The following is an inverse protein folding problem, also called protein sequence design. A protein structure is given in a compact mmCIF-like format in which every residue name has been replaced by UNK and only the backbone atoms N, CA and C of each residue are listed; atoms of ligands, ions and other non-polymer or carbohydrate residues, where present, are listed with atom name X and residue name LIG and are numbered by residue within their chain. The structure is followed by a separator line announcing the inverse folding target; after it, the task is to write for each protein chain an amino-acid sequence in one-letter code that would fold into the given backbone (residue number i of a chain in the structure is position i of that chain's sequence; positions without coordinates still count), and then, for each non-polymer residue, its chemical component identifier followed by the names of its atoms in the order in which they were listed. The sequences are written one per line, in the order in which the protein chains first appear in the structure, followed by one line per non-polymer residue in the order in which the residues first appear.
data_IF_348013747703
#
_entry.id   IF_348013747703
#
_cell.length_a   1.000
_cell.length_b   1.000
_cell.length_c   1.000
_cell.angle_alpha   90.00
_cell.angle_beta   90.00
_cell.angle_gamma   90.00
#
_symmetry.space_group_name_H-M   'P 1'
#
loop_
_entity.id
_entity.type
_entity.pdbx_description
1 polymer ?
#
# COMPACT_ATOMS: atom_id res chain seq x y z
N UNK A 1 8.15 -81.88 -29.89
CA UNK A 1 8.04 -81.40 -28.83
C UNK A 1 8.22 -80.39 -28.81
N UNK A 2 7.43 -79.57 -27.66
CA UNK A 2 7.42 -78.04 -27.39
C UNK A 2 8.52 -78.20 -26.38
N UNK A 3 9.21 -77.41 -26.25
CA UNK A 3 10.34 -76.66 -25.41
C UNK A 3 9.97 -75.46 -25.30
N UNK A 4 9.26 -74.73 -23.99
CA UNK A 4 9.33 -72.99 -23.87
C UNK A 4 10.57 -72.28 -23.59
N UNK A 5 10.20 -71.76 -23.86
CA UNK A 5 11.53 -70.20 -23.24
C UNK A 5 10.91 -69.06 -22.61
N UNK A 6 11.05 -68.57 -21.28
CA UNK A 6 10.58 -67.89 -21.01
C UNK A 6 11.07 -65.93 -21.10
N UNK A 7 10.39 -65.28 -21.58
CA UNK A 7 10.54 -63.84 -21.72
C UNK A 7 10.76 -63.13 -20.34
N UNK A 8 12.30 -63.42 -20.47
CA UNK A 8 12.59 -61.72 -19.05
C UNK A 8 11.49 -60.68 -19.72
N UNK A 9 10.82 -59.83 -19.03
CA UNK A 9 10.46 -58.61 -19.31
C UNK A 9 11.59 -57.81 -18.33
N UNK A 10 12.03 -57.00 -19.32
CA UNK A 10 12.70 -55.93 -18.23
C UNK A 10 11.84 -54.54 -18.31
N UNK A 11 11.44 -54.35 -16.70
CA UNK A 11 11.03 -53.01 -15.94
C UNK A 11 12.08 -51.83 -15.95
N UNK A 12 11.86 -51.28 -17.06
CA UNK A 12 12.83 -49.98 -16.99
C UNK A 12 11.87 -48.74 -16.07
N UNK A 13 12.56 -48.70 -14.37
CA UNK A 13 12.14 -48.10 -14.10
C UNK A 13 12.72 -46.42 -13.94
N UNK A 14 12.27 -45.21 -14.66
CA UNK A 14 11.83 -44.10 -15.18
C UNK A 14 12.31 -43.39 -13.69
N UNK A 15 13.57 -43.40 -13.16
CA UNK A 15 13.71 -42.22 -11.90
C UNK A 15 13.69 -41.05 -12.82
N UNK A 16 12.82 -40.25 -12.38
CA UNK A 16 12.41 -38.96 -12.37
C UNK A 16 13.05 -38.18 -11.14
N UNK A 17 14.45 -37.53 -11.40
CA UNK A 17 14.69 -36.64 -10.33
C UNK A 17 14.46 -35.38 -10.51
N UNK A 18 13.24 -35.57 -9.65
CA UNK A 18 12.77 -34.37 -9.33
C UNK A 18 13.69 -33.33 -8.01
N UNK A 19 14.85 -32.82 -8.93
CA UNK A 19 15.65 -31.77 -8.22
C UNK A 19 14.84 -30.81 -7.07
N UNK A 20 14.76 -30.22 -5.89
CA UNK A 20 14.31 -29.22 -5.35
C UNK A 20 13.70 -28.28 -6.34
N UNK A 21 13.03 -27.66 -6.23
CA UNK A 21 12.81 -26.38 -6.76
C UNK A 21 13.15 -25.50 -5.69
N UNK A 22 14.44 -24.42 -6.02
CA UNK A 22 14.51 -23.87 -4.61
C UNK A 22 13.52 -22.80 -4.91
N UNK A 23 12.22 -22.64 -4.39
CA UNK A 23 11.44 -21.34 -4.03
C UNK A 23 11.95 -20.53 -3.29
N UNK A 24 12.48 -19.59 -4.57
CA UNK A 24 13.60 -18.00 -3.38
C UNK A 24 12.75 -17.55 -2.72
N UNK A 25 13.37 -17.94 -1.58
CA UNK A 25 13.05 -17.11 -0.08
C UNK A 25 12.76 -15.68 -0.19
N UNK A 26 11.36 -16.03 -0.25
CA UNK A 26 10.24 -13.97 -0.70
C UNK A 26 11.24 -13.42 0.60
N UNK A 27 11.63 -12.36 0.10
CA UNK A 27 11.45 -11.30 0.90
C UNK A 27 11.01 -11.20 1.72
N UNK A 28 11.04 -11.56 3.06
CA UNK A 28 9.81 -11.20 4.32
C UNK A 28 9.05 -9.31 4.05
N UNK A 29 7.90 -9.34 3.26
CA UNK A 29 7.18 -8.22 2.97
C UNK A 29 7.17 -7.39 4.25
N UNK A 30 8.10 -6.39 4.41
CA UNK A 30 8.43 -5.71 5.83
C UNK A 30 7.01 -5.20 5.79
N UNK A 31 6.06 -5.39 6.84
CA UNK A 31 4.57 -4.79 7.37
C UNK A 31 4.76 -2.97 6.67
N UNK A 32 3.69 -2.74 6.38
CA UNK A 32 3.91 -1.31 6.37
C UNK A 32 3.68 -0.20 7.45
N UNK A 33 3.30 0.88 7.65
CA UNK A 33 3.52 1.57 8.03
C UNK A 33 1.46 2.00 8.70
N UNK A 34 1.13 1.72 7.89
CA UNK A 34 -0.06 2.42 7.04
C UNK A 34 -1.49 1.38 7.25
N UNK A 35 -1.13 0.98 6.46
CA UNK A 35 -1.95 -0.58 6.12
C UNK A 35 -0.83 -1.75 6.35
N UNK A 36 -1.68 -2.78 6.47
CA UNK A 36 -1.17 -4.19 6.12
C UNK A 36 -1.18 -4.52 4.92
N UNK A 37 -2.07 -4.12 3.89
CA UNK A 37 -2.10 -4.52 2.59
C UNK A 37 -1.05 -3.72 2.24
N UNK A 38 -0.46 -3.37 2.58
CA UNK A 38 0.43 -1.88 1.63
C UNK A 38 1.65 -2.84 0.74
N UNK A 39 2.39 -2.37 0.47
CA UNK A 39 3.84 -2.84 -0.12
C UNK A 39 4.78 -1.67 0.37
N UNK A 40 5.49 -2.39 1.61
CA UNK A 40 6.20 -1.13 2.03
C UNK A 40 7.55 -0.83 0.70
N UNK A 41 7.87 0.36 0.77
CA UNK A 41 9.03 0.87 -0.57
C UNK A 41 9.80 1.32 0.49
N UNK A 42 10.94 0.67 0.84
CA UNK A 42 11.92 0.94 1.61
C UNK A 42 12.96 2.03 0.41
N UNK A 43 14.02 2.95 0.84
CA UNK A 43 14.71 3.70 0.41
C UNK A 43 16.01 3.39 0.82
N UNK A 44 16.47 2.95 -0.26
CA UNK A 44 18.26 3.17 -0.56
C UNK A 44 18.85 4.16 -1.34
N UNK A 45 19.60 4.91 -1.09
CA UNK A 45 20.05 6.00 -1.77
C UNK A 45 21.23 5.27 -2.64
N UNK A 46 20.46 6.20 -3.84
CA UNK A 46 21.15 5.39 -5.37
C UNK A 46 20.81 4.24 -5.94
N UNK A 47 19.86 3.07 -5.27
CA UNK A 47 19.57 1.58 -5.75
C UNK A 47 17.83 1.29 -5.39
N UNK A 48 17.54 2.49 -4.83
CA UNK A 48 15.78 1.89 -4.84
C UNK A 48 15.11 2.04 -6.15
N UNK A 49 14.91 0.27 -6.69
CA UNK A 49 14.02 -0.24 -7.59
C UNK A 49 13.49 -1.05 -7.25
N UNK A 50 12.21 -0.91 -7.19
CA UNK A 50 10.78 -1.70 -6.79
C UNK A 50 9.97 -1.76 -8.16
N UNK A 51 9.71 -3.35 -8.13
CA UNK A 51 8.39 -3.39 -8.96
C UNK A 51 7.03 -3.98 -8.48
N UNK A 52 6.26 -3.09 -8.02
CA UNK A 52 5.15 -3.43 -7.42
C UNK A 52 3.83 -3.72 -8.48
N UNK A 53 3.73 -4.72 -8.67
CA UNK A 53 2.55 -5.60 -9.76
C UNK A 53 1.49 -5.47 -8.78
N UNK A 54 0.47 -4.66 -9.94
CA UNK A 54 -1.20 -4.16 -10.06
C UNK A 54 -1.71 -6.11 -9.33
N UNK A 55 -3.08 -6.03 -9.04
CA UNK A 55 -3.99 -7.30 -8.63
C UNK A 55 -3.75 -8.05 -9.98
N UNK A 56 -4.39 -7.42 -10.80
CA UNK A 56 -4.72 -8.19 -12.31
C UNK A 56 -3.23 -8.76 -13.27
N UNK A 57 -2.05 -8.48 -12.58
CA UNK A 57 -0.88 -8.50 -13.04
C UNK A 57 -0.40 -7.97 -14.28
N UNK A 58 -1.88 -6.91 -15.03
CA UNK A 58 -1.75 -6.48 -16.20
C UNK A 58 -0.82 -4.79 -16.29
N UNK A 59 -0.34 -4.69 -14.96
CA UNK A 59 0.16 -3.48 -14.34
C UNK A 59 1.17 -3.19 -13.83
N UNK A 60 2.20 -2.79 -13.60
CA UNK A 60 3.40 -2.39 -12.77
C UNK A 60 3.76 -1.02 -12.18
N UNK A 61 3.89 -0.71 -10.95
CA UNK A 61 4.28 0.32 -10.30
C UNK A 61 5.89 0.47 -10.14
N UNK A 62 6.32 1.12 -11.03
CA UNK A 62 8.21 1.14 -10.83
C UNK A 62 8.26 2.39 -9.84
N UNK A 63 8.80 2.08 -8.50
CA UNK A 63 9.75 3.65 -7.78
C UNK A 63 11.37 2.80 -8.37
N UNK A 64 11.76 4.11 -8.84
CA UNK A 64 12.92 4.00 -9.27
C UNK A 64 13.68 5.65 -8.52
N UNK A 65 14.15 5.38 -7.70
CA UNK A 65 15.02 6.43 -7.07
C UNK A 65 13.26 7.17 -6.36
N UNK A 66 13.47 8.15 -6.39
CA UNK A 66 12.00 9.11 -6.44
C UNK A 66 10.71 9.24 -7.10
N UNK A 67 11.19 8.39 -8.52
CA UNK A 67 9.87 8.44 -9.53
C UNK A 67 8.89 7.74 -9.21
N UNK A 68 7.86 7.73 -9.82
CA UNK A 68 6.97 6.40 -9.45
C UNK A 68 6.26 6.26 -11.09
N UNK A 69 6.82 5.81 -12.00
CA UNK A 69 6.38 5.26 -13.48
C UNK A 69 5.30 3.84 -13.48
N UNK A 70 4.40 4.21 -14.02
CA UNK A 70 3.60 3.06 -14.41
C UNK A 70 3.77 2.04 -15.49
N UNK A 71 3.70 0.80 -15.41
CA UNK A 71 3.87 0.28 -16.81
C UNK A 71 2.79 -0.79 -17.37
N UNK A 72 2.24 -0.51 -18.46
CA UNK A 72 0.95 -1.55 -18.64
C UNK A 72 1.57 -1.83 -20.04
N UNK A 73 1.56 -3.47 -20.41
CA UNK A 73 2.11 -3.57 -21.71
C UNK A 73 3.35 -3.66 -22.03
N UNK A 74 4.40 -3.27 -21.47
CA UNK A 74 5.60 -3.12 -21.40
C UNK A 74 5.73 -1.65 -21.61
N UNK A 75 5.05 -0.84 -21.40
CA UNK A 75 4.89 0.74 -21.86
C UNK A 75 4.70 1.74 -21.12
N UNK A 76 5.72 2.56 -20.60
CA UNK A 76 5.07 3.40 -19.28
C UNK A 76 4.36 4.30 -20.02
N UNK A 77 3.14 4.26 -19.18
CA UNK A 77 1.96 5.22 -19.27
C UNK A 77 2.49 6.58 -19.11
N UNK A 78 1.84 7.44 -19.56
CA UNK A 78 2.44 9.37 -19.18
C UNK A 78 1.68 9.41 -18.27
N UNK A 79 1.98 10.68 -17.30
CA UNK A 79 1.53 11.10 -16.40
C UNK A 79 1.69 12.58 -16.46
N UNK A 80 0.60 13.27 -16.23
CA UNK A 80 0.29 14.51 -16.08
C UNK A 80 0.90 15.76 -15.31
N UNK A 81 1.75 14.73 -13.99
CA UNK A 81 2.55 15.56 -13.30
C UNK A 81 4.01 14.61 -12.98
N UNK A 82 5.07 15.38 -12.70
CA UNK A 82 6.07 14.59 -11.96
C UNK A 82 5.77 13.99 -10.66
N UNK A 83 5.72 12.38 -10.73
CA UNK A 83 5.35 11.74 -9.32
C UNK A 83 6.59 11.57 -8.72
N UNK A 84 6.28 12.11 -7.66
CA UNK A 84 7.83 11.32 -6.73
C UNK A 84 7.12 11.08 -5.56
N UNK A 85 8.45 10.07 -4.97
CA UNK A 85 7.57 9.87 -4.00
C UNK A 85 9.01 10.19 -2.97
N UNK A 86 8.77 10.03 -1.41
CA UNK A 86 9.60 10.27 -0.48
C UNK A 86 10.33 9.05 0.36
N UNK A 87 12.04 9.25 0.75
CA UNK A 87 12.38 8.03 1.36
C UNK A 87 11.54 6.86 1.84
N UNK A 88 10.26 7.56 3.07
CA UNK A 88 9.73 6.54 3.99
C UNK A 88 8.15 6.84 3.12
N UNK A 89 7.72 5.39 2.40
CA UNK A 89 6.58 5.82 1.69
C UNK A 89 5.71 3.99 1.70
N UNK A 90 4.66 3.94 1.09
CA UNK A 90 4.15 2.86 1.15
C UNK A 90 3.18 2.64 -0.28
N UNK A 91 2.90 1.66 -0.78
CA UNK A 91 2.32 1.40 -1.73
C UNK A 91 0.87 0.67 -1.60
N UNK A 92 -0.39 1.14 -2.01
CA UNK A 92 -1.59 0.00 -1.38
C UNK A 92 -2.24 -0.15 -3.19
N UNK A 93 -2.41 -0.77 -3.86
CA UNK A 93 -3.00 -1.41 -4.80
C UNK A 93 -4.46 -1.35 -4.38
N UNK A 94 -5.47 -0.57 -5.25
CA UNK A 94 -6.82 -0.73 -5.37
C UNK A 94 -7.17 -2.50 -6.19
N UNK A 95 -8.43 -2.86 -5.38
CA UNK A 95 -8.61 -4.54 -6.14
C UNK A 95 -9.30 -4.57 -7.63
N UNK A 96 -8.99 -3.34 -7.97
CA UNK A 96 -9.78 -4.11 -9.85
C UNK A 96 -8.40 -3.19 -10.27
N UNK A 97 -7.27 -3.04 -10.03
CA UNK A 97 -5.94 -2.35 -10.66
C UNK A 97 -6.22 -1.12 -11.80
N UNK A 98 -6.94 -0.26 -10.99
CA UNK A 98 -7.91 1.04 -11.65
C UNK A 98 -7.10 2.03 -11.24
N UNK A 99 -6.42 2.17 -9.86
CA UNK A 99 -5.94 2.82 -8.97
C UNK A 99 -4.88 2.18 -7.87
N UNK A 100 -3.55 3.17 -7.13
CA UNK A 100 -3.15 2.83 -6.48
C UNK A 100 -2.88 4.15 -5.08
N UNK A 101 -2.69 3.93 -4.32
CA UNK A 101 -2.48 5.16 -3.06
C UNK A 101 -1.00 5.00 -3.21
N UNK A 102 0.06 5.76 -2.81
CA UNK A 102 1.11 5.96 -2.13
C UNK A 102 1.00 6.74 -0.79
N UNK A 103 1.24 6.65 0.64
CA UNK A 103 1.25 6.77 1.90
C UNK A 103 3.04 6.84 2.17
N UNK A 104 2.96 8.28 2.24
CA UNK A 104 4.98 8.90 2.21
C UNK A 104 4.85 9.58 3.15
N UNK A 105 5.93 10.14 3.69
CA UNK A 105 6.56 11.18 5.04
C UNK A 105 7.51 11.85 4.34
N UNK A 106 7.25 13.14 4.53
CA UNK A 106 8.29 14.15 3.90
C UNK A 106 9.58 14.35 5.35
N UNK A 107 9.02 13.85 6.69
CA UNK A 107 9.61 13.81 7.85
C UNK A 107 9.90 12.85 8.99
N UNK A 108 9.99 11.36 7.72
CA UNK A 108 10.44 10.26 8.51
C UNK A 108 9.28 9.83 9.52
N UNK A 109 9.55 8.75 10.11
CA UNK A 109 8.18 8.18 10.70
C UNK A 109 7.51 9.29 11.85
N UNK A 110 8.28 9.94 12.55
CA UNK A 110 7.35 11.59 13.02
C UNK A 110 6.61 11.98 12.10
N UNK A 111 7.01 12.69 11.42
CA UNK A 111 6.78 13.67 10.30
C UNK A 111 5.74 13.67 9.29
N UNK A 112 5.34 14.70 8.44
CA UNK A 112 4.70 15.26 7.70
C UNK A 112 3.55 13.78 6.61
N UNK A 113 3.05 13.06 6.95
CA UNK A 113 2.31 12.38 5.98
C UNK A 113 1.27 12.23 5.44
N UNK A 114 1.58 12.18 4.06
CA UNK A 114 0.14 12.50 2.86
C UNK A 114 0.40 11.42 2.17
N UNK A 115 -1.38 11.10 1.60
CA UNK A 115 -1.64 10.29 0.53
C UNK A 115 -2.15 11.16 -0.88
N UNK A 116 -1.21 10.33 -1.79
CA UNK A 116 -1.47 10.30 -3.18
C UNK A 116 -2.10 9.44 -3.98
N UNK A 117 -3.10 9.27 -4.59
CA UNK A 117 -3.85 8.48 -5.08
C UNK A 117 -3.52 8.71 -6.60
N UNK A 118 -3.02 8.04 -7.68
CA UNK A 118 -2.66 7.32 -8.87
C UNK A 118 -4.03 6.51 -9.67
N UNK A 119 -4.55 7.20 -10.23
CA UNK A 119 -5.83 6.59 -11.03
C UNK A 119 -5.26 6.43 -12.13
N UNK A 120 -5.26 5.37 -13.13
CA UNK A 120 -4.99 4.89 -14.28
C UNK A 120 -6.04 4.80 -15.48
N UNK A 121 -6.42 5.54 -15.84
CA UNK A 121 -7.27 5.56 -17.11
C UNK A 121 -7.03 5.81 -18.34
N UNK A 122 -7.88 5.37 -19.62
CA UNK A 122 -7.67 5.84 -20.82
C UNK A 122 -6.10 5.17 -20.91
N UNK A 123 -5.16 4.61 -20.79
CA UNK A 123 -3.91 4.52 -21.18
C UNK A 123 -2.78 5.88 -20.11
N UNK A 124 -3.21 6.72 -19.17
CA UNK A 124 -2.45 7.33 -18.79
C UNK A 124 -2.63 7.06 -16.78
N UNK A 125 -2.05 7.88 -16.68
CA UNK A 125 -1.68 8.21 -15.06
C UNK A 125 -2.48 9.13 -14.59
N UNK A 126 -2.75 9.74 -13.72
CA UNK A 126 -3.36 11.25 -13.41
C UNK A 126 -3.62 10.97 -11.69
N UNK A 127 -2.40 12.18 -11.43
CA UNK A 127 -2.77 12.38 -9.44
C UNK A 127 -4.21 12.80 -9.62
N UNK A 128 -4.56 12.16 -8.06
CA UNK A 128 -5.58 13.05 -7.37
C UNK A 128 -4.88 12.98 -5.66
N UNK A 129 -5.82 14.03 -5.39
CA UNK A 129 -5.43 14.71 -4.02
C UNK A 129 -7.26 14.42 -3.20
N UNK A 130 -7.04 13.18 -2.23
CA UNK A 130 -8.69 12.44 -1.77
C UNK A 130 -8.43 13.17 -0.49
N UNK A 131 -7.30 14.05 0.06
CA UNK A 131 -7.31 13.86 1.64
C UNK A 131 -7.89 15.76 2.31
N UNK A 132 -8.14 16.36 0.94
CA UNK A 132 -8.15 17.55 1.47
C UNK A 132 -9.51 17.71 2.54
N UNK A 133 -10.55 17.24 2.40
CA UNK A 133 -11.82 17.13 3.42
C UNK A 133 -11.38 16.58 4.70
N UNK A 134 -10.70 15.23 4.16
CA UNK A 134 -10.41 14.52 5.77
C UNK A 134 -9.58 15.29 6.66
N UNK A 135 -8.27 16.54 6.25
CA UNK A 135 -7.85 16.86 7.10
C UNK A 135 -8.36 18.21 7.41
N UNK A 136 -9.44 19.27 6.80
CA UNK A 136 -10.01 20.07 7.18
C UNK A 136 -11.37 19.51 7.96
N UNK A 137 -11.75 18.22 7.87
CA UNK A 137 -12.70 17.48 8.99
C UNK A 137 -12.14 17.34 10.08
N UNK A 138 -10.53 16.49 10.20
CA UNK A 138 -9.83 16.80 11.36
C UNK A 138 -9.41 17.09 12.69
N UNK A 139 -9.11 18.60 11.83
CA UNK A 139 -8.57 19.28 12.69
C UNK A 139 -9.75 20.03 13.29
N UNK A 140 -11.09 19.93 13.18
CA UNK A 140 -11.93 20.33 14.34
C UNK A 140 -12.17 19.47 15.61
N UNK A 141 -11.59 18.49 15.33
CA UNK A 141 -11.48 17.35 16.71
C UNK A 141 -9.74 17.08 17.74
N UNK A 142 -8.98 18.03 17.47
CA UNK A 142 -7.89 18.50 18.12
C UNK A 142 -7.59 19.79 18.09
N UNK A 143 -6.74 20.08 19.09
CA UNK A 143 -5.77 21.28 19.04
C UNK A 143 -4.31 21.20 19.47
N UNK A 144 -3.19 22.04 18.92
CA UNK A 144 -1.98 21.94 18.87
C UNK A 144 -1.77 23.71 19.12
N UNK A 145 -0.75 23.37 20.27
CA UNK A 145 -0.34 24.77 20.57
C UNK A 145 0.18 25.69 19.16
N UNK A 146 0.98 25.51 18.06
CA UNK A 146 1.26 25.61 16.81
C UNK A 146 -0.28 25.03 16.05
N UNK A 147 -0.45 25.73 14.61
CA UNK A 147 -1.16 25.05 13.60
C UNK A 147 -0.71 24.53 12.80
N UNK A 148 -0.78 22.78 13.09
CA UNK A 148 -0.60 21.61 12.79
C UNK A 148 -1.58 20.72 11.52
N UNK A 149 -1.30 20.27 10.64
CA UNK A 149 -1.98 19.44 9.84
C UNK A 149 -1.28 18.46 10.48
N UNK A 150 -2.90 17.04 10.12
CA UNK A 150 -2.58 15.78 10.85
C UNK A 150 -2.01 15.06 9.53
N UNK A 151 -1.36 14.05 10.44
CA UNK A 151 -0.67 12.68 9.47
C UNK A 151 -1.99 12.06 8.62
N UNK A 152 -1.68 11.97 7.57
CA UNK A 152 -2.88 10.79 6.65
C UNK A 152 -2.26 9.61 5.99
N UNK A 153 -2.81 8.84 6.38
CA UNK A 153 -2.47 7.45 5.74
C UNK A 153 -3.57 6.65 4.90
N UNK A 154 -3.38 5.90 3.97
CA UNK A 154 -3.97 5.00 2.96
C UNK A 154 -4.11 3.81 3.90
N UNK A 155 -5.18 3.36 4.53
CA UNK A 155 -5.22 1.83 4.70
C UNK A 155 -6.08 0.75 4.02
N UNK A 156 -7.62 1.24 3.31
CA UNK A 156 -7.88 -0.05 2.61
C UNK A 156 -8.80 0.34 1.68
N UNK A 157 -8.56 0.05 0.45
CA UNK A 157 -9.15 0.25 -0.77
C UNK A 157 -10.83 -0.34 -0.69
N UNK A 158 -11.85 -0.12 -1.49
CA UNK A 158 -13.38 -0.62 -0.51
C UNK A 158 -13.95 -0.14 -1.76
N UNK A 159 -14.80 -0.98 -1.85
CA UNK A 159 -16.46 -1.09 -3.21
C UNK A 159 -15.68 -1.30 -4.41
N UNK A 160 -14.81 -1.91 -4.85
CA UNK A 160 -13.66 -2.62 -6.20
C UNK A 160 -12.64 -1.22 -6.34
N UNK A 161 -12.31 -0.50 -5.14
CA UNK A 161 -11.52 0.98 -5.55
C UNK A 161 -12.27 1.93 -5.78
N UNK A 162 -13.53 2.28 -5.70
CA UNK A 162 -13.97 3.00 -5.67
C UNK A 162 -14.09 4.21 -4.69
N UNK A 163 -14.12 3.29 -3.16
CA UNK A 163 -13.41 4.38 -2.00
C UNK A 163 -12.43 3.99 -1.61
N UNK A 164 -11.68 4.72 -0.40
CA UNK A 164 -10.52 4.53 0.70
C UNK A 164 -10.58 4.89 1.57
N UNK A 165 -10.69 3.85 2.58
CA UNK A 165 -10.67 4.13 4.00
C UNK A 165 -9.20 4.62 4.12
N UNK A 166 -9.01 5.99 4.79
CA UNK A 166 -7.93 6.59 4.97
C UNK A 166 -8.02 7.15 6.95
N UNK A 167 -6.98 6.99 7.59
CA UNK A 167 -6.91 7.40 8.87
C UNK A 167 -6.08 8.87 8.78
N UNK A 168 -6.66 8.96 9.99
CA UNK A 168 -5.81 11.11 10.16
C UNK A 168 -5.32 10.87 11.80
N UNK A 169 -4.19 11.19 11.65
CA UNK A 169 -3.76 11.26 12.78
C UNK A 169 -3.05 12.50 13.40
N UNK A 170 -3.28 12.99 14.50
CA UNK A 170 -2.60 14.03 15.04
C UNK A 170 -1.24 13.82 15.03
N UNK A 171 -0.19 14.70 14.96
CA UNK A 171 1.12 14.41 14.69
C UNK A 171 1.85 14.21 16.09
N UNK A 172 2.86 12.81 16.12
CA UNK A 172 3.46 12.68 17.23
C UNK A 172 4.38 13.75 17.91
N UNK A 173 4.06 15.12 18.10
CA UNK A 173 4.87 16.08 18.51
C UNK A 173 4.74 16.33 19.79
N UNK A 174 5.44 16.94 20.73
CA UNK A 174 5.21 17.96 21.57
C UNK A 174 4.23 18.98 21.58
N UNK A 175 4.10 19.77 20.93
CA UNK A 175 2.93 20.91 20.07
C UNK A 175 1.83 20.13 20.36
N UNK A 176 1.42 18.93 20.31
CA UNK A 176 0.03 18.56 20.08
C UNK A 176 -0.16 17.95 21.82
N UNK A 177 -1.20 18.13 22.39
CA UNK A 177 -1.47 17.31 23.97
C UNK A 177 -2.40 16.04 23.19
N UNK A 178 -2.61 15.96 22.51
CA UNK A 178 -3.61 15.14 21.99
C UNK A 178 -3.60 14.21 20.58
N UNK A 179 -1.62 14.64 20.64
CA UNK A 179 -0.81 13.61 20.11
C UNK A 179 -0.84 12.20 19.60
N UNK A 180 -0.97 11.61 18.70
CA UNK A 180 -1.27 10.03 18.11
C UNK A 180 -2.80 9.94 18.21
N UNK A 181 -3.68 10.69 18.27
CA UNK A 181 -5.40 10.51 18.22
C UNK A 181 -5.73 10.37 17.09
N UNK A 182 -7.08 8.97 16.99
CA UNK A 182 -6.61 9.15 15.39
C UNK A 182 -8.50 9.09 15.12
N UNK A 183 -8.57 9.19 14.07
CA UNK A 183 -9.83 9.16 12.95
C UNK A 183 -10.01 8.45 11.70
N UNK A 184 -11.39 7.30 11.33
CA UNK A 184 -11.09 7.06 10.62
C UNK A 184 -12.31 8.05 9.51
N UNK A 185 -11.78 7.96 8.20
CA UNK A 185 -12.35 8.15 7.09
C UNK A 185 -12.61 7.21 6.05
N UNK A 186 -14.20 7.19 5.68
CA UNK A 186 -14.41 6.79 4.17
C UNK A 186 -14.45 7.94 3.12
N UNK A 187 -13.58 7.71 2.44
CA UNK A 187 -13.33 8.68 1.24
C UNK A 187 -14.16 8.09 -0.03
N UNK A 188 -14.96 9.02 -0.86
CA UNK A 188 -15.05 8.46 -2.73
C UNK A 188 -13.82 8.90 -3.71
N UNK A 189 -13.50 8.21 -4.18
CA UNK A 189 -12.39 8.15 -5.46
C UNK A 189 -13.00 8.53 -6.97
N UNK A 190 -12.81 9.81 -7.39
CA UNK A 190 -11.69 10.51 -6.89
C UNK A 190 -12.18 11.65 -6.42
N UNK A 191 -12.80 12.00 -5.54
CA UNK A 191 -14.10 13.40 -5.33
C UNK A 191 -13.01 13.51 -4.22
N UNK A 192 -12.21 12.76 -2.94
CA UNK A 192 -12.23 13.07 -1.66
C UNK A 192 -13.03 13.07 -1.00
N UNK A 193 -14.88 13.55 -1.29
CA UNK A 193 -15.92 13.30 -0.79
C UNK A 193 -15.52 12.30 0.80
N UNK A 194 -16.08 13.15 1.92
CA UNK A 194 -16.28 12.21 2.80
C UNK A 194 -17.17 11.69 2.76
N UNK A 195 -17.74 9.93 3.12
CA UNK A 195 -18.84 9.01 3.19
C UNK A 195 -19.25 8.67 4.31
N UNK A 196 -18.22 8.15 5.35
CA UNK A 196 -18.50 7.76 6.57
C UNK A 196 -16.67 8.19 7.17
N UNK A 197 -17.31 8.64 8.87
CA UNK A 197 -16.15 8.73 9.80
C UNK A 197 -16.65 8.03 10.75
N UNK A 198 -15.20 7.45 11.17
CA UNK A 198 -15.08 6.62 12.71
C UNK A 198 -14.07 7.27 13.67
N UNK A 199 -15.08 7.49 14.74
CA UNK A 199 -13.76 7.61 15.85
C UNK A 199 -12.89 6.32 16.31
N UNK A 200 -11.90 6.87 16.92
CA UNK A 200 -10.77 5.68 17.45
C UNK A 200 -11.32 4.22 17.78
N UNK A 201 -12.16 4.36 18.71
CA UNK A 201 -12.80 3.31 19.31
C UNK A 201 -13.43 1.93 18.02
N UNK A 202 -14.12 3.03 17.15
CA UNK A 202 -14.98 2.27 16.30
C UNK A 202 -13.87 1.67 15.07
N UNK A 203 -12.98 2.60 14.73
CA UNK A 203 -11.83 2.85 13.40
C UNK A 203 -11.24 1.40 13.72
N UNK A 204 -10.93 1.05 15.53
CA UNK A 204 -10.31 -0.38 15.69
C UNK A 204 -10.75 -1.10 15.81
N UNK A 205 -12.04 -1.19 16.18
CA UNK A 205 -13.02 -2.11 16.32
C UNK A 205 -13.41 -2.78 14.70
N UNK A 206 -13.52 -1.83 14.00
CA UNK A 206 -14.05 -2.45 12.65
C UNK A 206 -12.91 -2.77 11.42
N UNK A 207 -11.87 -2.18 11.54
CA UNK A 207 -10.59 -2.39 10.93
C UNK A 207 -9.40 -2.31 11.39
N UNK A 208 -9.18 -2.52 12.35
CA UNK A 208 -7.89 -3.00 13.30
C UNK A 208 -7.18 -4.18 12.83
N UNK A 209 -8.03 -5.14 12.04
CA UNK A 209 -7.16 -5.93 11.40
C UNK A 209 -6.43 -5.57 9.89
N UNK A 210 -6.69 -4.43 9.54
CA UNK A 210 -5.96 -4.03 8.40
C UNK A 210 -4.83 -2.51 8.67
N UNK A 211 -5.04 -2.28 10.22
CA UNK A 211 -3.95 -1.36 10.66
C UNK A 211 -2.73 -1.59 10.55
N UNK A 212 -1.80 -1.09 9.98
CA UNK A 212 -0.91 -0.41 9.89
C UNK A 212 -0.24 -0.94 11.07
N UNK A 213 1.22 -1.09 11.48
CA UNK A 213 1.97 -1.30 12.91
C UNK A 213 1.90 0.48 13.74
N UNK A 214 2.14 1.00 12.84
CA UNK A 214 1.98 2.85 13.75
C UNK A 214 0.38 2.88 14.25
N UNK A 215 -0.81 2.06 13.85
CA UNK A 215 -1.80 2.67 14.13
C UNK A 215 -2.45 1.65 14.74
N UNK A 216 -1.36 0.16 15.30
CA UNK A 216 -2.02 -1.05 16.19
C UNK A 216 -1.44 -0.70 17.50
N UNK A 217 -0.66 0.01 17.54
CA UNK A 217 -0.26 -0.19 19.02
C UNK A 217 -1.27 0.78 20.20
N UNK A 218 -1.48 0.13 21.16
CA UNK A 218 -2.28 1.17 22.27
C UNK A 218 -1.07 1.98 23.16
N UNK A 219 -1.24 3.81 22.43
CA UNK A 219 -0.80 4.85 23.16
C UNK A 219 -1.06 4.44 24.71
N UNK A 220 -0.30 4.36 25.14
CA UNK A 220 -0.03 3.93 26.89
C UNK A 220 -0.24 5.48 27.07
N UNK A 221 -0.87 6.18 27.22
CA UNK A 221 -1.39 7.68 27.80
C UNK A 221 -1.92 7.21 29.06
#
# INVERSE_FOLDING_TARGET
MKTNIPVKIFLLSIVTLFGPLFIGEGLLAQEAEWSREASSLPYNKGTRHLEIVSPDKGKIAIIDGVKVVVVMEGKHLPNNEDAGVNALAELLWSPNSTAFSITESYGGEVGDWHVTVYKIRDGRVYRLNVTKEVVKSFKKHYRCTEPEDPNVGAVKWLNGGKRLLLVAEVPPHSSCPEMGKLRGYIVEVPTGKIVQQFDESKLKADWGQYLGKRLSHKQNN
#
